data_IF_110581566623
#
_entry.id   IF_110581566623
#
_cell.length_a   1.000
_cell.length_b   1.000
_cell.length_c   1.000
_cell.angle_alpha   90.00
_cell.angle_beta   90.00
_cell.angle_gamma   90.00
#
_symmetry.space_group_name_H-M   'P 1'
#
loop_
_entity.id
_entity.type
_entity.pdbx_description
1 polymer ?
#
# COMPACT_ATOMS: atom_id res chain seq x y z
N UNK A 1 12.96 -26.11 6.83
CA UNK A 1 13.67 -25.60 5.08
C UNK A 1 12.33 -24.63 4.74
N UNK A 2 12.66 -23.32 4.80
CA UNK A 2 11.89 -21.83 4.88
C UNK A 2 11.62 -22.18 3.02
N UNK A 3 10.94 -22.51 2.64
CA UNK A 3 10.25 -21.93 1.08
C UNK A 3 10.40 -20.72 1.23
N UNK A 4 11.22 -20.03 1.15
CA UNK A 4 11.13 -18.26 0.46
C UNK A 4 10.79 -18.77 -0.55
N UNK A 5 9.43 -18.05 -1.35
CA UNK A 5 8.53 -18.17 -2.14
C UNK A 5 9.64 -18.16 -3.62
N UNK A 6 10.28 -18.86 -3.86
CA UNK A 6 10.96 -18.77 -5.06
C UNK A 6 10.45 -17.56 -6.51
N UNK A 7 9.06 -17.46 -6.25
CA UNK A 7 8.91 -15.72 -6.56
C UNK A 7 8.95 -14.48 -6.43
N UNK A 8 9.82 -14.51 -5.65
CA UNK A 8 10.43 -13.38 -5.42
C UNK A 8 12.08 -13.17 -5.88
N UNK A 9 12.50 -14.12 -6.13
CA UNK A 9 13.75 -13.73 -6.58
C UNK A 9 13.71 -13.05 -7.81
N UNK A 10 13.19 -12.62 -8.36
CA UNK A 10 12.54 -11.88 -9.77
C UNK A 10 12.25 -10.13 -9.25
N UNK A 11 11.62 -9.74 -8.08
CA UNK A 11 11.22 -8.67 -7.87
C UNK A 11 12.41 -7.77 -7.42
N UNK A 12 12.24 -6.41 -8.02
CA UNK A 12 12.82 -5.32 -7.85
C UNK A 12 12.83 -4.17 -6.58
N UNK A 13 13.05 -3.99 -5.92
CA UNK A 13 12.60 -3.35 -4.54
C UNK A 13 12.80 -1.51 -5.07
N UNK A 14 11.72 -0.92 -5.00
CA UNK A 14 11.82 0.72 -5.45
C UNK A 14 11.20 1.08 -3.95
N UNK A 15 11.42 2.61 -4.17
CA UNK A 15 11.30 4.01 -3.28
C UNK A 15 10.87 4.89 -4.03
N UNK A 16 9.60 5.26 -3.95
CA UNK A 16 9.08 6.59 -4.74
C UNK A 16 8.78 7.77 -3.60
N UNK A 17 9.32 8.91 -3.74
CA UNK A 17 8.79 9.75 -3.19
C UNK A 17 7.61 11.07 -3.85
N UNK A 18 6.28 11.43 -3.64
CA UNK A 18 5.88 12.56 -3.63
C UNK A 18 4.99 13.36 -3.10
N UNK A 19 4.01 13.83 -3.29
CA UNK A 19 2.78 14.87 -2.12
C UNK A 19 1.59 14.38 -2.77
N UNK A 20 0.97 14.26 -1.82
CA UNK A 20 -0.85 14.01 -1.59
C UNK A 20 -1.37 14.85 -0.97
N UNK A 21 -2.49 15.47 -1.35
CA UNK A 21 -3.07 16.36 -0.21
C UNK A 21 -2.16 17.34 0.38
N UNK A 22 -1.35 17.69 -0.19
CA UNK A 22 -0.23 19.35 0.64
C UNK A 22 0.73 18.10 1.46
N UNK A 23 0.25 16.33 1.70
CA UNK A 23 1.62 15.81 2.51
C UNK A 23 2.50 14.95 1.60
N UNK A 24 3.65 15.27 2.43
CA UNK A 24 4.83 13.97 1.39
C UNK A 24 5.18 12.94 1.91
N UNK A 25 4.93 12.08 0.78
CA UNK A 25 4.89 10.76 0.86
C UNK A 25 5.66 10.25 0.70
N UNK A 26 6.16 9.08 1.45
CA UNK A 26 7.12 7.90 0.34
C UNK A 26 6.14 6.17 0.42
N UNK A 27 6.88 5.70 -0.73
CA UNK A 27 5.98 5.20 -1.13
C UNK A 27 7.19 3.53 -1.22
N UNK A 28 6.91 2.48 -0.96
CA UNK A 28 7.96 1.61 -0.97
C UNK A 28 6.76 0.05 -1.52
N UNK A 29 7.42 -0.85 -2.53
CA UNK A 29 6.52 -1.33 -3.19
C UNK A 29 7.65 -2.39 -4.24
N UNK A 30 7.35 -3.37 -4.60
CA UNK A 30 8.00 -5.25 -5.10
C UNK A 30 7.41 -4.68 -6.80
N UNK A 31 8.17 -4.56 -7.74
CA UNK A 31 7.82 -4.68 -9.05
C UNK A 31 9.16 -5.94 -9.77
N UNK A 32 8.05 -6.61 -10.83
CA UNK A 32 8.13 -7.88 -11.22
C UNK A 32 8.89 -6.85 -12.85
N UNK A 33 10.00 -7.42 -12.99
CA UNK A 33 10.62 -7.52 -14.56
C UNK A 33 10.19 -8.04 -15.31
N UNK A 34 9.44 -7.41 -16.23
CA UNK A 34 8.66 -8.43 -17.15
C UNK A 34 9.77 -8.96 -18.84
N UNK A 35 9.18 -9.00 -19.52
CA UNK A 35 9.82 -9.64 -20.67
C UNK A 35 10.75 -8.22 -21.36
N UNK A 36 10.51 -7.45 -21.42
CA UNK A 36 11.30 -5.99 -21.68
C UNK A 36 12.39 -5.16 -20.77
N UNK A 37 13.15 -4.90 -20.97
CA UNK A 37 13.90 -4.34 -20.46
C UNK A 37 13.37 -2.81 -19.52
N UNK A 38 12.50 -2.27 -19.84
CA UNK A 38 12.12 -1.47 -19.33
C UNK A 38 10.39 -1.75 -18.70
N UNK A 39 10.31 -3.42 -19.08
CA UNK A 39 8.71 -3.51 -18.46
C UNK A 39 8.54 -4.03 -16.82
N UNK A 40 8.27 -2.82 -16.04
CA UNK A 40 8.15 -3.22 -14.71
C UNK A 40 6.67 -3.11 -13.98
N UNK A 41 6.04 -4.44 -13.47
CA UNK A 41 4.71 -4.12 -13.30
C UNK A 41 4.41 -4.11 -11.95
N UNK A 42 3.80 -3.19 -11.01
CA UNK A 42 3.50 -3.37 -9.73
C UNK A 42 3.11 -4.97 -9.47
N UNK A 43 3.99 -6.02 -8.42
CA UNK A 43 3.17 -6.87 -7.95
C UNK A 43 2.10 -6.79 -7.44
N UNK A 44 0.95 -6.74 -8.20
CA UNK A 44 -0.64 -6.26 -7.28
C UNK A 44 -1.08 -7.78 -7.08
N UNK A 45 -0.52 -8.71 -6.69
CA UNK A 45 -0.29 -10.11 -5.98
C UNK A 45 -0.12 -9.88 -3.88
N UNK A 46 0.47 -8.38 -3.76
CA UNK A 46 1.26 -8.69 -2.80
C UNK A 46 0.48 -7.28 -1.81
N UNK A 47 1.27 -6.27 -1.55
CA UNK A 47 1.49 -4.87 -0.85
C UNK A 47 1.86 -4.08 -1.23
N UNK A 48 0.78 -2.95 -1.26
CA UNK A 48 1.16 -1.16 -1.37
C UNK A 48 1.46 -0.87 0.07
N UNK A 49 2.46 -0.07 0.44
CA UNK A 49 2.69 1.00 1.50
C UNK A 49 3.14 2.11 0.90
N UNK A 50 2.11 3.13 2.21
CA UNK A 50 2.82 4.75 1.49
C UNK A 50 3.00 4.91 3.04
N UNK A 51 4.03 5.64 3.34
CA UNK A 51 4.20 6.30 4.93
C UNK A 51 3.99 7.86 4.62
N UNK A 52 4.03 8.49 5.99
CA UNK A 52 4.09 10.29 6.29
C UNK A 52 5.70 10.10 6.01
N UNK A 53 6.01 11.64 5.95
CA UNK A 53 7.42 12.18 6.01
C UNK A 53 7.86 11.83 7.51
N UNK A 54 7.28 11.52 8.76
CA UNK A 54 7.27 11.33 9.85
C UNK A 54 7.70 9.64 10.61
N UNK A 55 7.43 8.88 9.08
CA UNK A 55 7.45 7.44 8.88
C UNK A 55 6.54 6.59 9.43
N UNK A 56 4.96 6.99 10.03
CA UNK A 56 3.95 6.84 10.04
C UNK A 56 3.78 6.27 8.89
N UNK A 57 2.65 5.15 8.89
CA UNK A 57 1.62 5.03 7.41
C UNK A 57 0.79 5.54 7.52
N UNK A 58 0.56 5.51 6.29
CA UNK A 58 -0.35 6.53 5.65
C UNK A 58 -1.80 5.63 5.01
N UNK A 59 -1.00 4.76 4.00
CA UNK A 59 -1.83 3.98 3.09
C UNK A 59 -1.57 2.63 3.28
N UNK A 60 -2.00 1.78 3.30
CA UNK A 60 -1.41 -0.10 3.46
C UNK A 60 -2.68 -0.64 2.29
N UNK A 61 -2.54 -1.08 1.42
CA UNK A 61 -3.17 -1.98 0.34
C UNK A 61 -2.85 -3.20 -0.32
N UNK A 62 -3.60 -3.94 0.21
CA UNK A 62 -3.26 -5.62 -0.67
C UNK A 62 -3.89 -5.93 -2.08
N UNK A 63 -3.31 -6.47 -2.84
CA UNK A 63 -3.84 -6.67 -3.96
C UNK A 63 -3.91 -7.87 -4.39
N UNK A 64 -4.82 -9.21 -4.79
CA UNK A 64 -4.96 -9.84 -5.34
C UNK A 64 -5.49 -10.13 -6.68
N UNK A 65 -4.80 -10.33 -7.64
CA UNK A 65 -4.74 -10.99 -8.82
C UNK A 65 -5.01 -9.95 -9.73
N UNK A 66 -4.43 -8.55 -9.17
CA UNK A 66 -4.76 -7.16 -10.45
C UNK A 66 -5.61 -6.44 -9.74
N UNK A 67 -6.62 -7.08 -8.30
CA UNK A 67 -7.47 -6.30 -7.36
C UNK A 67 -7.09 -5.95 -6.22
N UNK A 68 -7.76 -5.06 -5.70
CA UNK A 68 -7.62 -4.33 -4.39
C UNK A 68 -8.57 -5.10 -3.33
N UNK A 69 -7.88 -5.91 -2.34
CA UNK A 69 -8.91 -6.83 -1.51
C UNK A 69 -8.92 -5.87 -0.28
N UNK A 70 -8.18 -5.43 0.06
CA UNK A 70 -7.76 -4.29 1.46
C UNK A 70 -7.24 -3.23 1.40
N UNK A 71 -8.00 -2.41 1.86
CA UNK A 71 -7.25 -1.11 2.06
C UNK A 71 -7.38 -0.23 3.58
N UNK A 72 -6.13 -0.02 3.90
CA UNK A 72 -6.23 0.99 5.71
C UNK A 72 -6.13 2.34 4.99
N UNK A 73 -6.23 3.12 5.58
CA UNK A 73 -5.82 4.56 5.44
C UNK A 73 -5.62 5.23 7.14
N UNK A 74 -4.63 6.00 7.41
CA UNK A 74 -4.74 6.39 8.91
C UNK A 74 -4.32 8.04 8.31
N UNK A 75 -5.07 8.77 9.35
CA UNK A 75 -4.37 10.26 9.90
C UNK A 75 -2.95 10.33 10.18
N UNK A 76 -2.05 11.50 10.15
CA UNK A 76 -1.23 11.88 10.72
C UNK A 76 -0.91 11.25 12.02
N UNK A 77 -2.03 11.46 12.92
CA UNK A 77 -2.02 11.11 14.40
C UNK A 77 -1.96 9.47 14.76
N UNK A 78 -1.94 8.66 13.67
CA UNK A 78 -2.12 6.76 13.84
C UNK A 78 -3.50 6.46 13.71
N UNK A 79 -4.52 7.77 14.52
CA UNK A 79 -5.94 6.84 13.75
C UNK A 79 -6.09 6.50 12.44
N UNK A 80 -7.31 5.19 12.23
CA UNK A 80 -7.42 5.08 11.07
C UNK A 80 -8.53 5.69 10.78
N UNK A 81 -8.21 6.35 9.67
CA UNK A 81 -9.14 7.22 8.57
C UNK A 81 -10.53 6.41 7.60
N UNK A 82 -9.64 5.36 7.39
CA UNK A 82 -10.38 4.36 6.18
C UNK A 82 -9.87 2.57 6.15
N UNK A 83 -11.16 2.23 5.87
CA UNK A 83 -10.85 0.31 5.85
C UNK A 83 -11.54 -0.14 5.01
N UNK A 84 -11.35 -0.24 3.93
CA UNK A 84 -12.17 -1.91 2.99
C UNK A 84 -11.43 -3.21 3.24
N UNK A 85 -12.38 -3.59 3.22
CA UNK A 85 -12.69 -5.20 3.24
C UNK A 85 -13.83 -6.57 2.69
N UNK A 86 -13.73 -6.89 1.95
CA UNK A 86 -14.54 -7.40 1.21
C UNK A 86 -15.83 -6.64 0.99
N UNK A 87 -15.29 -5.54 0.00
CA UNK A 87 -16.29 -4.48 0.05
C UNK A 87 -16.81 -3.93 0.61
N UNK A 88 -16.61 -3.86 1.63
CA UNK A 88 -17.15 -3.07 3.19
C UNK A 88 -16.37 -1.76 3.30
N UNK A 89 -16.51 -0.71 3.28
CA UNK A 89 -15.65 0.55 4.03
C UNK A 89 -16.09 1.04 4.92
N UNK A 90 -15.18 1.71 5.99
CA UNK A 90 -15.37 1.99 7.24
C UNK A 90 -14.49 3.22 6.95
N UNK A 91 -15.62 4.38 8.17
CA UNK A 91 -14.74 5.72 7.46
C UNK A 91 -15.11 5.99 8.70
N UNK A 92 -13.67 6.66 9.42
CA UNK A 92 -14.01 7.23 10.75
C UNK A 92 -13.26 9.26 10.71
N UNK A 93 -13.97 10.05 11.10
CA UNK A 93 -13.88 11.07 11.52
C UNK A 93 -12.13 11.45 12.56
N UNK A 94 -11.56 12.18 11.75
CA UNK A 94 -10.13 12.87 12.89
C UNK A 94 -10.62 12.96 14.31
N UNK A 95 -11.95 12.70 14.94
CA UNK A 95 -12.18 13.17 16.01
C UNK A 95 -12.71 11.73 16.66
N UNK A 96 -12.45 10.99 15.90
CA UNK A 96 -13.17 9.06 16.17
C UNK A 96 -14.28 8.59 16.57
N UNK A 97 -15.41 9.74 15.66
CA UNK A 97 -16.85 9.73 15.73
C UNK A 97 -16.75 8.89 13.88
N UNK A 98 -17.15 7.57 14.74
CA UNK A 98 -18.35 6.81 13.22
C UNK A 98 -19.04 7.75 12.81
N UNK A 99 -19.21 7.63 11.40
CA UNK A 99 -20.09 7.77 10.75
C UNK A 99 -20.60 6.28 9.98
N UNK A 100 -21.75 6.21 9.89
CA UNK A 100 -23.14 5.42 10.17
C UNK A 100 -22.80 4.27 9.13
#
# INVERSE_FOLDING_TARGET
>A
MNKEDERFKTLNYYEQYGYFGGEFLTAKYWMRKGNKENDYTPVYDDEYKAWFDNGQINIHTIYENGKRIEMDVWYKNGQKKLSLRNDMVHEWTEDGKQEV
#
